data_IF_667189469223
#
_entry.id   IF_667189469223
#
_cell.length_a   1.000
_cell.length_b   1.000
_cell.length_c   1.000
_cell.angle_alpha   90.00
_cell.angle_beta   90.00
_cell.angle_gamma   90.00
#
_symmetry.space_group_name_H-M   'P 1'
#
loop_
_entity.id
_entity.type
_entity.pdbx_description
1 polymer ?
#
# COMPACT_ATOMS: atom_id res chain seq x y z
N UNK A 1 16.43 -11.02 -8.66
CA UNK A 1 17.07 -9.38 -7.22
C UNK A 1 16.25 -9.57 -6.21
N UNK A 2 15.95 -9.13 -5.07
CA UNK A 2 14.89 -9.51 -3.87
C UNK A 2 14.07 -8.08 -3.50
N UNK A 3 12.84 -7.92 -3.34
CA UNK A 3 12.08 -7.01 -3.12
C UNK A 3 11.08 -7.22 -1.91
N UNK A 4 11.33 -6.55 -0.76
CA UNK A 4 9.94 -6.57 0.06
C UNK A 4 9.50 -5.91 -0.49
N UNK A 5 8.10 -6.42 -0.03
CA UNK A 5 6.12 -5.97 -0.70
C UNK A 5 5.20 -6.01 0.76
N UNK A 6 4.82 -4.95 0.89
CA UNK A 6 3.55 -4.95 1.84
C UNK A 6 2.68 -4.78 1.17
N UNK A 7 1.25 -5.64 2.10
CA UNK A 7 0.11 -5.21 1.29
C UNK A 7 -1.11 -4.72 2.56
N UNK A 8 -1.47 -3.48 2.62
CA UNK A 8 -2.04 -2.91 3.69
C UNK A 8 -3.60 -2.52 3.45
N UNK A 9 -4.36 -2.32 4.30
CA UNK A 9 -5.68 -2.35 4.60
C UNK A 9 -6.02 -1.48 6.21
N UNK A 10 -6.64 -1.03 6.05
CA UNK A 10 -7.68 -1.30 7.29
C UNK A 10 -8.89 -2.23 7.36
N UNK A 11 -9.21 -3.03 6.17
CA UNK A 11 -9.44 -4.14 6.74
C UNK A 11 -8.84 -5.63 6.75
N UNK A 12 -9.06 -6.24 6.13
CA UNK A 12 -8.58 -7.86 5.92
C UNK A 12 -7.25 -7.87 5.03
N UNK A 13 -6.92 -6.94 4.26
CA UNK A 13 -5.42 -6.85 2.99
C UNK A 13 -5.98 -7.97 2.12
N UNK A 14 -7.03 -8.91 1.99
CA UNK A 14 -6.62 -9.75 0.11
C UNK A 14 -7.09 -9.08 -0.86
N UNK A 15 -7.90 -7.37 -0.91
CA UNK A 15 -7.79 -6.79 -2.10
C UNK A 15 -6.33 -6.13 -2.29
N UNK A 16 -5.85 -5.69 -1.78
CA UNK A 16 -4.12 -5.51 -1.77
C UNK A 16 -3.72 -6.49 -1.92
N UNK A 17 -3.51 -7.85 -1.46
CA UNK A 17 -2.67 -8.81 -2.00
C UNK A 17 -2.62 -9.25 -3.25
N UNK A 18 -4.24 -9.23 -3.40
CA UNK A 18 -4.83 -10.09 -5.11
C UNK A 18 -3.85 -9.43 -5.95
N UNK A 19 -4.24 -8.06 -5.82
CA UNK A 19 -4.31 -6.80 -6.87
C UNK A 19 -2.98 -6.88 -7.44
N UNK A 20 -1.84 -6.48 -5.75
CA UNK A 20 -0.54 -6.36 -6.03
C UNK A 20 0.19 -8.27 -6.16
N UNK A 21 -0.31 -9.35 -6.08
CA UNK A 21 0.21 -9.95 -6.49
C UNK A 21 -0.05 -9.97 -8.25
N UNK A 22 -1.39 -9.85 -8.46
CA UNK A 22 -1.51 -9.59 -10.24
C UNK A 22 -0.81 -9.21 -11.39
N UNK A 23 -0.13 -7.98 -10.30
CA UNK A 23 0.49 -6.70 -10.74
C UNK A 23 2.00 -6.92 -10.74
N UNK A 24 2.66 -7.51 -9.72
CA UNK A 24 4.05 -8.15 -9.37
C UNK A 24 4.16 -9.88 -10.82
N UNK A 25 3.17 -10.20 -10.69
CA UNK A 25 3.46 -11.34 -11.70
C UNK A 25 3.39 -11.26 -12.96
N UNK A 26 3.81 -9.93 -13.84
CA UNK A 26 4.35 -9.58 -14.74
C UNK A 26 6.07 -9.14 -14.66
N UNK A 27 6.60 -10.01 -13.22
CA UNK A 27 7.79 -9.20 -13.59
C UNK A 27 8.44 -10.52 -12.67
N UNK A 28 9.06 -11.82 -13.14
CA UNK A 28 9.14 -12.65 -12.88
C UNK A 28 10.47 -13.25 -12.68
N UNK A 29 11.52 -12.58 -12.79
CA UNK A 29 13.07 -12.74 -13.00
C UNK A 29 12.91 -11.49 -11.40
N UNK A 30 12.33 -11.47 -10.39
CA UNK A 30 12.01 -10.60 -9.22
C UNK A 30 11.63 -11.35 -7.85
N UNK A 31 12.51 -11.17 -7.16
CA UNK A 31 12.16 -12.46 -5.83
C UNK A 31 11.29 -11.37 -5.01
N UNK A 32 10.41 -11.45 -5.07
CA UNK A 32 9.27 -10.68 -4.01
C UNK A 32 9.42 -11.46 -2.67
N UNK A 33 9.45 -10.69 -1.00
CA UNK A 33 9.38 -10.97 0.18
C UNK A 33 8.13 -9.96 0.21
N UNK A 34 6.80 -10.88 0.23
CA UNK A 34 5.34 -9.85 0.94
C UNK A 34 5.05 -9.97 2.28
N UNK A 35 4.37 -9.14 2.66
CA UNK A 35 3.68 -9.96 3.98
C UNK A 35 2.35 -8.29 4.29
N UNK A 36 1.35 -9.06 4.23
CA UNK A 36 0.51 -8.50 4.75
C UNK A 36 0.10 -8.05 5.36
N UNK A 37 -0.31 -6.50 5.83
CA UNK A 37 -0.44 -5.82 7.19
C UNK A 37 -2.12 -5.69 7.62
N UNK A 38 -3.18 -6.38 7.85
CA UNK A 38 -5.03 -5.67 7.81
C UNK A 38 -4.88 -5.38 9.12
N UNK A 39 -6.19 -4.33 9.20
CA UNK A 39 -6.81 -3.94 10.41
C UNK A 39 -5.51 -2.91 10.75
N UNK A 40 -5.18 -1.73 9.99
CA UNK A 40 -4.70 -0.56 10.27
C UNK A 40 -5.51 0.37 10.00
N UNK A 41 -6.35 0.46 11.44
CA UNK A 41 -7.63 1.15 11.61
C UNK A 41 -7.02 2.54 12.90
N UNK A 42 -5.91 2.77 12.90
CA UNK A 42 -5.58 3.93 13.88
C UNK A 42 -4.14 4.36 13.73
N UNK A 43 -3.94 6.18 14.03
CA UNK A 43 -2.36 6.39 13.61
C UNK A 43 -1.59 5.79 14.26
N UNK A 44 -1.75 5.08 16.09
CA UNK A 44 -0.45 4.12 16.27
C UNK A 44 -0.14 3.15 15.36
N UNK A 45 -0.85 2.08 14.64
CA UNK A 45 -0.89 1.34 14.59
C UNK A 45 0.28 1.39 12.74
N UNK A 46 -0.82 2.77 11.82
CA UNK A 46 0.19 3.50 10.90
C UNK A 46 1.77 3.70 11.06
N UNK A 47 1.68 4.27 11.96
CA UNK A 47 3.03 4.60 12.95
C UNK A 47 3.83 3.31 13.05
N UNK A 48 3.52 2.61 13.24
CA UNK A 48 4.16 0.99 13.86
C UNK A 48 4.67 0.75 11.88
N UNK A 49 3.55 0.97 11.42
CA UNK A 49 3.95 0.18 9.63
C UNK A 49 4.74 1.27 9.19
N UNK A 50 4.85 2.59 8.97
CA UNK A 50 5.96 3.54 8.97
C UNK A 50 7.29 3.10 9.27
N UNK A 51 7.39 2.81 10.47
CA UNK A 51 8.54 2.14 11.15
C UNK A 51 9.24 0.91 10.52
N UNK A 52 8.35 -0.02 10.68
CA UNK A 52 8.56 -1.30 9.88
C UNK A 52 9.12 -1.03 8.50
N UNK A 53 8.58 -0.44 7.47
CA UNK A 53 8.61 -0.39 6.53
C UNK A 53 9.70 0.95 6.24
N UNK A 54 10.33 1.66 7.16
CA UNK A 54 11.63 2.57 7.19
C UNK A 54 12.71 1.57 7.17
N UNK A 55 12.58 0.91 8.76
CA UNK A 55 13.75 0.05 9.24
C UNK A 55 14.14 -0.80 7.98
N UNK A 56 12.81 -1.68 7.07
CA UNK A 56 13.17 -2.64 6.09
C UNK A 56 13.88 -2.00 4.99
N UNK A 57 13.76 -0.77 4.50
CA UNK A 57 14.42 0.16 3.27
C UNK A 57 16.29 0.29 4.16
N UNK A 58 15.97 0.47 5.22
CA UNK A 58 17.53 0.91 5.42
C UNK A 58 18.43 -0.53 5.33
N UNK A 59 17.64 -1.44 6.20
CA UNK A 59 18.41 -2.85 6.10
C UNK A 59 18.73 -3.30 5.02
N UNK A 60 17.55 -3.33 4.17
CA UNK A 60 18.00 -3.81 2.80
C UNK A 60 18.84 -2.80 1.71
N UNK A 61 18.76 -1.66 1.41
CA UNK A 61 19.40 -0.30 0.99
C UNK A 61 18.58 -0.41 -0.24
N UNK A 62 17.26 -0.32 -0.19
CA UNK A 62 16.14 -0.02 -1.24
C UNK A 62 15.29 -0.58 -0.76
N UNK A 63 14.28 0.41 -1.28
CA UNK A 63 12.48 0.92 -1.04
C UNK A 63 11.56 -0.19 -0.84
N UNK A 64 11.09 -0.65 -0.18
CA UNK A 64 10.29 -1.33 -0.44
C UNK A 64 8.97 -0.82 -1.40
N UNK A 65 8.05 -1.90 -1.71
CA UNK A 65 7.17 -1.51 -2.45
C UNK A 65 5.71 -1.58 -1.62
N UNK A 66 4.86 -1.24 -1.67
CA UNK A 66 3.34 -0.69 -0.16
C UNK A 66 2.47 -0.85 -1.67
N UNK A 67 1.64 -1.90 -1.50
CA UNK A 67 -0.02 -1.60 -2.35
C UNK A 67 -0.83 -1.26 -0.87
N UNK A 68 -1.58 -0.09 -1.01
CA UNK A 68 -2.26 0.07 -0.11
C UNK A 68 -3.99 0.10 -0.39
N UNK A 69 -5.14 -0.11 0.15
CA UNK A 69 -5.90 -0.02 0.45
C UNK A 69 -6.76 0.70 1.28
N UNK A 70 -5.92 1.42 1.92
CA UNK A 70 -6.06 2.64 3.40
C UNK A 70 -6.83 3.83 2.52
N UNK A 71 -7.81 3.97 3.00
CA UNK A 71 -9.15 5.31 2.27
C UNK A 71 -9.21 6.34 3.17
N UNK A 72 -8.80 6.56 4.84
CA UNK A 72 -8.69 7.61 5.72
C UNK A 72 -7.72 8.29 5.78
N UNK A 73 -7.61 9.55 4.96
CA UNK A 73 -6.72 10.64 5.15
C UNK A 73 -5.89 10.91 5.96
N UNK A 74 -6.53 11.20 7.23
CA UNK A 74 -5.21 11.00 8.42
C UNK A 74 -4.18 9.97 8.36
N UNK A 75 -4.92 8.40 8.11
CA UNK A 75 -4.04 7.85 8.06
C UNK A 75 -2.95 7.94 6.91
N UNK A 76 -3.72 7.88 5.70
CA UNK A 76 -2.65 8.44 4.18
C UNK A 76 -1.71 9.39 4.51
N UNK A 77 -1.65 10.28 5.32
CA UNK A 77 -1.01 11.33 5.61
C UNK A 77 0.20 10.83 6.60
N UNK A 78 -0.13 9.79 7.06
CA UNK A 78 1.32 9.06 8.00
C UNK A 78 1.93 8.31 7.49
N UNK A 79 1.11 7.44 6.16
CA UNK A 79 2.05 6.73 5.51
C UNK A 79 2.67 7.12 4.25
N UNK A 80 2.51 8.45 3.54
CA UNK A 80 2.96 9.25 2.65
C UNK A 80 4.43 9.41 3.28
N UNK A 81 4.98 9.41 4.68
CA UNK A 81 6.06 9.70 5.22
C UNK A 81 6.85 8.36 5.05
N UNK A 82 6.58 7.34 4.74
CA UNK A 82 7.42 6.25 4.78
C UNK A 82 8.25 6.48 3.25
N UNK A 83 9.62 5.50 3.66
CA UNK A 83 10.24 5.36 2.82
C UNK A 83 10.29 4.37 1.93
N UNK A 84 9.00 4.46 0.94
CA UNK A 84 8.60 3.52 0.36
C UNK A 84 8.50 4.11 -1.00
N UNK A 85 8.07 2.83 -2.41
CA UNK A 85 7.87 3.20 -3.65
C UNK A 85 5.68 2.79 -2.71
N UNK A 86 5.02 3.75 -2.70
CA UNK A 86 3.56 3.20 -2.40
C UNK A 86 2.34 3.18 -3.52
N UNK A 87 1.84 2.19 -3.71
CA UNK A 87 0.72 2.58 -4.75
C UNK A 87 -0.34 2.17 -4.25
N UNK A 88 -1.10 2.77 -4.15
CA UNK A 88 -2.56 3.33 -3.40
C UNK A 88 -3.42 2.54 -5.04
N UNK A 89 -4.13 1.55 -4.24
CA UNK A 89 -5.52 1.14 -5.38
C UNK A 89 -5.83 1.48 -5.96
N UNK A 90 -6.81 3.04 -4.65
CA UNK A 90 -8.14 3.05 -4.74
C UNK A 90 -7.78 4.73 -5.38
N UNK A 91 -6.96 5.76 -5.12
CA UNK A 91 -6.86 6.55 -6.21
C UNK A 91 -6.87 6.66 -7.27
N UNK A 92 -5.75 5.66 -7.74
CA UNK A 92 -5.57 5.06 -9.38
C UNK A 92 -7.18 4.77 -9.93
N UNK A 93 -8.03 4.51 -9.24
CA UNK A 93 -9.23 3.46 -10.38
C UNK A 93 -10.52 4.76 -9.90
N UNK A 94 -9.94 5.26 -8.41
CA UNK A 94 -11.69 5.87 -7.93
C UNK A 94 -11.91 7.33 -9.04
N UNK A 95 -10.58 7.91 -9.69
CA UNK A 95 -10.68 8.96 -10.28
C UNK A 95 -11.30 8.84 -11.84
N UNK A 96 -10.93 7.77 -12.52
CA UNK A 96 -11.62 7.72 -13.65
C UNK A 96 -12.94 7.04 -13.61
N UNK A 97 -13.84 6.47 -12.24
CA UNK A 97 -15.07 6.42 -12.22
C UNK A 97 -15.50 7.50 -11.74
N UNK A 98 -15.10 8.26 -10.96
CA UNK A 98 -16.12 9.81 -10.51
C UNK A 98 -16.22 10.20 -12.18
N UNK A 99 -15.07 10.74 -12.67
CA UNK A 99 -14.94 11.27 -14.27
C UNK A 99 -16.29 10.55 -14.71
N UNK A 100 -16.15 8.98 -15.12
CA UNK A 100 -17.28 8.01 -15.77
C UNK A 100 -18.75 8.99 -14.93
N UNK A 101 -19.12 8.91 -13.71
CA UNK A 101 -20.41 8.81 -12.76
C UNK A 101 -20.72 10.52 -12.99
N UNK A 102 -19.60 11.34 -12.74
CA UNK A 102 -19.90 12.78 -12.56
C UNK A 102 -20.54 12.70 -11.07
N UNK A 103 -19.76 11.99 -10.71
CA UNK A 103 -20.30 12.30 -9.01
C UNK A 103 -18.47 12.11 -8.02
N UNK A 104 -18.35 12.85 -6.62
CA UNK A 104 -17.54 12.35 -6.01
C UNK A 104 -17.75 10.98 -5.09
N UNK A 105 -16.50 10.64 -4.73
CA UNK A 105 -16.79 9.23 -4.23
C UNK A 105 -16.37 10.11 -2.70
N UNK A 106 -17.33 8.55 -2.21
CA UNK A 106 -17.54 9.09 -0.35
C UNK A 106 -16.54 9.36 0.37
N UNK A 107 -15.51 8.50 0.28
CA UNK A 107 -14.34 8.70 0.89
C UNK A 107 -13.28 8.80 -0.12
N UNK A 108 -12.32 10.09 0.37
CA UNK A 108 -11.19 10.88 -0.56
C UNK A 108 -10.20 11.01 1.24
#
# INVERSE_FOLDING_TARGET
MKRSVFYLSDQTGLTAELLGQTLLSQFESIDFIAQTIPYIDSEKKMLQVVELVNRNAQENGIKPILFSTIVRPELKTILHHSQSLMLDLFEHFIEPLEQAFQIHSSHR
#
